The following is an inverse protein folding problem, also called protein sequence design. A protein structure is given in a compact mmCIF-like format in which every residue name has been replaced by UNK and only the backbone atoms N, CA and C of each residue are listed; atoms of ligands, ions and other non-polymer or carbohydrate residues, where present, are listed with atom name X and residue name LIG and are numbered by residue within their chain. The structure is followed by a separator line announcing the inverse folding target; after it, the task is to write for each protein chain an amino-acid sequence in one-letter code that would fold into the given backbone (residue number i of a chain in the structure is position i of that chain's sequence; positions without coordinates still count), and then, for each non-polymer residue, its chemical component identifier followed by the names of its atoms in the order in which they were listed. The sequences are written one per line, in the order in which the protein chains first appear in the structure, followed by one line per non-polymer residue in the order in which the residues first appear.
data_IF_043044429174
#
_entry.id   IF_043044429174
#
_cell.length_a   1.000
_cell.length_b   1.000
_cell.length_c   1.000
_cell.angle_alpha   90.00
_cell.angle_beta   90.00
_cell.angle_gamma   90.00
#
_symmetry.space_group_name_H-M   'P 1'
#
loop_
_entity.id
_entity.type
_entity.pdbx_description
1 polymer ?
#
# COMPACT_ATOMS: atom_id res chain seq x y z
N UNK A 1 25.42 28.72 -1.98
CA UNK A 1 25.45 27.28 -1.69
C UNK A 1 24.29 27.38 -0.20
N UNK A 2 23.01 26.77 -0.26
CA UNK A 2 22.16 26.97 0.98
C UNK A 2 22.47 25.66 1.64
N UNK A 3 22.79 25.19 2.60
CA UNK A 3 23.27 23.98 3.14
C UNK A 3 21.72 23.92 3.80
N UNK A 4 21.47 22.59 2.98
CA UNK A 4 19.89 22.10 3.73
C UNK A 4 19.91 21.19 4.64
N UNK A 5 19.95 21.52 5.84
CA UNK A 5 19.71 20.56 7.46
C UNK A 5 18.68 19.45 6.91
N UNK A 6 19.90 18.14 7.32
CA UNK A 6 18.74 17.03 6.97
C UNK A 6 17.76 17.28 8.55
N UNK A 7 16.72 17.82 8.01
CA UNK A 7 15.75 17.71 9.01
C UNK A 7 15.13 16.14 9.49
N UNK A 8 15.64 15.66 10.33
CA UNK A 8 15.21 14.25 10.85
C UNK A 8 13.70 14.48 11.71
N UNK A 9 13.00 13.93 10.67
CA UNK A 9 11.54 13.47 10.95
C UNK A 9 11.68 12.74 12.12
N UNK A 10 10.83 12.74 13.30
CA UNK A 10 10.61 11.78 14.53
C UNK A 10 10.29 10.70 14.16
N UNK A 11 10.53 9.13 14.70
CA UNK A 11 9.71 7.98 14.36
C UNK A 11 8.73 7.84 14.20
N UNK A 12 8.01 8.14 15.87
CA UNK A 12 6.76 8.43 15.68
C UNK A 12 5.64 9.35 15.00
N UNK A 13 6.20 10.62 14.68
CA UNK A 13 5.50 11.10 13.54
C UNK A 13 5.49 10.66 12.30
N UNK A 14 6.53 10.07 11.50
CA UNK A 14 6.23 9.50 10.57
C UNK A 14 5.40 8.15 10.61
N UNK A 15 5.42 7.45 11.49
CA UNK A 15 4.67 6.32 11.45
C UNK A 15 3.15 6.75 11.55
N UNK A 16 2.77 8.02 12.34
CA UNK A 16 1.35 8.79 12.38
C UNK A 16 1.08 9.16 10.91
N UNK A 17 1.57 9.75 10.16
CA UNK A 17 1.32 10.08 8.90
C UNK A 17 1.16 9.02 7.96
N UNK A 18 2.28 8.03 7.71
CA UNK A 18 2.28 6.44 7.43
C UNK A 18 0.61 5.95 7.46
N UNK A 19 0.85 5.68 8.47
CA UNK A 19 -1.14 5.66 8.99
C UNK A 19 -2.36 6.59 8.50
N UNK A 20 -2.02 7.76 8.37
CA UNK A 20 -2.96 8.76 7.57
C UNK A 20 -3.17 8.46 6.21
N UNK A 21 -2.15 8.22 5.67
CA UNK A 21 -1.56 7.91 4.11
C UNK A 21 -2.74 6.88 3.72
N UNK A 22 -2.15 5.07 4.91
CA UNK A 22 -2.74 4.21 4.31
C UNK A 22 -4.28 4.56 5.09
N UNK A 23 -4.86 5.17 5.75
CA UNK A 23 -6.62 4.92 6.07
C UNK A 23 -6.87 6.38 4.47
N UNK A 24 -6.35 7.13 4.42
CA UNK A 24 -6.79 8.11 2.92
C UNK A 24 -7.12 6.92 1.94
N UNK A 25 -6.18 6.36 1.78
CA UNK A 25 -5.75 5.18 0.43
C UNK A 25 -6.96 4.24 0.57
N UNK A 26 -7.23 3.41 1.66
CA UNK A 26 -8.24 2.85 1.85
C UNK A 26 -9.69 3.62 1.48
N UNK A 27 -9.74 4.36 1.99
CA UNK A 27 -11.42 4.85 2.03
C UNK A 27 -11.40 5.31 0.56
N UNK A 28 -10.42 6.30 -0.20
CA UNK A 28 -10.57 6.27 -2.06
C UNK A 28 -10.77 5.05 -2.83
N UNK A 29 -10.12 3.84 -2.03
CA UNK A 29 -10.65 2.82 -2.64
C UNK A 29 -11.87 2.05 -2.58
N UNK A 30 -12.25 2.24 -1.42
CA UNK A 30 -13.60 1.76 -0.96
C UNK A 30 -14.81 2.59 -1.34
N UNK A 31 -14.50 3.74 -1.28
CA UNK A 31 -15.67 4.65 -2.14
C UNK A 31 -15.23 5.08 -3.48
N UNK A 32 -14.17 4.60 -4.20
CA UNK A 32 -14.36 4.71 -5.78
C UNK A 32 -14.90 3.31 -6.47
N UNK A 33 -14.33 1.99 -5.79
CA UNK A 33 -14.07 0.77 -6.91
C UNK A 33 -15.36 -0.03 -6.68
N UNK A 34 -15.79 -0.34 -8.11
CA UNK A 34 -16.33 -1.13 -8.38
C UNK A 34 -16.46 -2.69 -9.48
N UNK A 35 -16.14 -3.83 -8.60
CA UNK A 35 -16.17 -4.93 -9.33
C UNK A 35 -16.57 -4.29 -10.96
N UNK A 36 -16.03 -5.17 -12.52
CA UNK A 36 -14.72 -5.52 -12.07
C UNK A 36 -13.37 -4.38 -12.24
N UNK A 37 -14.05 -3.46 -11.91
CA UNK A 37 -12.54 -2.35 -12.38
C UNK A 37 -11.15 -2.43 -11.69
N UNK A 38 -10.17 -1.54 -12.03
CA UNK A 38 -8.96 -1.55 -11.08
C UNK A 38 -9.18 -1.02 -10.23
N UNK A 39 -8.27 -1.88 -9.04
CA UNK A 39 -8.50 -0.87 -7.50
C UNK A 39 -6.97 -0.13 -7.65
N UNK A 40 -7.29 1.45 -7.94
CA UNK A 40 -6.39 2.40 -8.06
C UNK A 40 -6.17 2.83 -5.88
N UNK A 41 -4.91 2.97 -5.51
CA UNK A 41 -5.22 3.49 -4.35
C UNK A 41 -4.10 4.82 -3.85
N UNK A 42 -4.36 5.38 -5.18
CA UNK A 42 -4.34 7.19 -5.39
C UNK A 42 -2.71 7.91 -5.24
N UNK A 43 -2.65 8.78 -5.94
CA UNK A 43 -1.07 8.86 -6.56
C UNK A 43 -0.07 9.27 -5.02
N UNK A 44 -0.88 9.66 -4.20
CA UNK A 44 -0.26 10.16 -2.80
C UNK A 44 0.33 8.64 -2.13
N UNK A 45 -0.53 7.90 -2.01
CA UNK A 45 -0.22 6.40 -1.77
C UNK A 45 0.87 5.59 -2.69
N UNK A 46 0.93 6.17 -3.91
CA UNK A 46 1.82 5.08 -4.99
C UNK A 46 3.10 5.49 -4.49
N UNK A 47 3.34 7.45 -4.34
CA UNK A 47 4.31 7.86 -3.97
C UNK A 47 5.02 7.82 -2.86
N UNK A 48 4.10 7.56 -1.82
CA UNK A 48 4.54 7.46 -0.23
C UNK A 48 5.32 5.89 -0.42
N UNK A 49 4.26 4.74 -1.36
CA UNK A 49 4.53 3.54 -0.64
C UNK A 49 6.32 3.52 -1.74
N UNK A 50 6.39 3.69 -2.83
CA UNK A 50 7.62 3.46 -3.81
C UNK A 50 9.04 4.23 -2.98
N UNK A 51 8.76 5.39 -2.59
CA UNK A 51 9.54 6.05 -1.93
C UNK A 51 10.14 4.95 -1.00
N UNK A 52 9.30 4.62 -0.02
CA UNK A 52 9.32 3.57 1.18
C UNK A 52 10.61 2.30 0.45
N UNK A 53 9.77 1.66 -0.47
CA UNK A 53 10.20 0.46 -0.91
C UNK A 53 11.71 0.52 -1.32
N UNK A 54 11.71 1.71 -2.12
CA UNK A 54 13.51 2.37 -2.25
C UNK A 54 14.16 2.48 -0.66
N UNK A 55 13.73 3.09 0.40
CA UNK A 55 14.21 3.26 1.62
C UNK A 55 14.19 2.01 2.77
N UNK A 56 13.18 2.23 2.83
CA UNK A 56 13.05 1.25 3.49
C UNK A 56 11.68 0.15 3.56
N UNK A 57 12.32 -1.07 3.15
CA UNK A 57 10.98 -2.11 2.87
C UNK A 57 10.45 -2.67 3.67
N UNK A 58 11.05 -2.45 4.97
CA UNK A 58 10.09 -2.94 5.96
C UNK A 58 8.50 -2.30 6.45
N UNK A 59 8.94 -0.63 6.43
CA UNK A 59 7.74 0.16 6.33
C UNK A 59 6.92 0.04 5.06
N UNK A 60 7.41 0.28 3.96
CA UNK A 60 7.00 -0.34 2.97
C UNK A 60 5.71 -1.53 2.94
N UNK A 61 6.03 -2.59 3.16
CA UNK A 61 5.44 -4.16 3.26
C UNK A 61 4.61 -3.84 4.20
N UNK A 62 4.50 -3.16 5.67
CA UNK A 62 3.39 -2.83 6.44
C UNK A 62 2.89 -1.57 6.11
N UNK A 63 3.26 -0.72 5.60
CA UNK A 63 2.16 0.64 4.87
C UNK A 63 1.22 -0.45 3.69
N UNK A 64 2.10 -0.98 2.89
CA UNK A 64 0.99 -1.66 2.05
C UNK A 64 -0.08 -2.80 2.59
N UNK A 65 0.45 -3.36 3.32
CA UNK A 65 -0.58 -4.54 4.29
C UNK A 65 -1.53 -4.14 4.75
N UNK A 66 -1.29 -2.50 5.71
CA UNK A 66 -2.53 -2.38 5.98
C UNK A 66 -3.28 -1.74 5.39
N UNK A 67 -2.98 -1.05 4.14
CA UNK A 67 -3.92 -0.80 3.12
C UNK A 67 -4.82 -1.61 2.59
N UNK A 68 -4.05 -3.33 2.35
CA UNK A 68 -4.77 -4.91 1.98
C UNK A 68 -5.77 -5.03 2.81
N UNK A 69 -5.07 -5.26 4.39
CA UNK A 69 -6.06 -5.94 5.34
C UNK A 69 -7.03 -4.91 5.36
N UNK A 70 -7.16 -3.33 5.44
CA UNK A 70 -8.56 -2.20 5.39
C UNK A 70 -9.38 -2.00 4.40
N UNK A 71 -8.93 -2.22 3.46
CA UNK A 71 -10.26 -2.50 2.30
C UNK A 71 -10.58 -4.17 2.10
N UNK A 72 -10.24 -4.99 2.52
CA UNK A 72 -10.90 -6.11 2.78
C UNK A 72 -11.66 -6.65 4.17
N UNK A 73 -11.18 -5.98 4.89
CA UNK A 73 -11.86 -6.40 6.59
C UNK A 73 -12.63 -4.64 7.41
N UNK A 74 -12.38 -3.76 6.42
CA UNK A 74 -12.90 -2.64 7.88
C UNK A 74 -13.39 -1.26 6.64
N UNK A 75 -14.30 -0.78 7.11
CA UNK A 75 -15.01 0.33 6.31
C UNK A 75 -16.32 -0.24 5.51
N UNK A 76 -17.15 0.82 5.30
CA UNK A 76 -18.34 0.62 4.48
C UNK A 76 -17.97 0.29 3.21
N UNK A 77 -18.18 -1.29 2.53
CA UNK A 77 -17.81 -1.67 1.21
C UNK A 77 -16.54 -2.47 1.37
N UNK A 78 -16.02 -2.40 2.41
CA UNK A 78 -14.85 -3.52 2.45
C UNK A 78 -15.23 -5.48 2.39
N UNK A 79 -14.51 -5.37 1.13
CA UNK A 79 -14.42 -7.00 0.25
C UNK A 79 -13.04 -7.77 0.39
N UNK A 80 -13.37 -9.09 0.37
CA UNK A 80 -12.39 -9.20 -0.12
C UNK A 80 -12.03 -10.01 -1.68
N UNK A 81 -12.97 -9.57 -2.24
CA UNK A 81 -13.19 -9.16 -3.74
C UNK A 81 -11.78 -8.20 -4.01
N UNK A 82 -11.54 -7.59 -3.60
CA UNK A 82 -10.09 -6.47 -3.72
C UNK A 82 -8.93 -7.62 -2.88
N UNK A 83 -8.20 -7.43 -3.94
CA UNK A 83 -7.00 -8.84 -3.89
C UNK A 83 -5.59 -7.97 -3.62
N UNK A 84 -4.78 -8.88 -3.36
CA UNK A 84 -3.29 -7.66 -3.19
C UNK A 84 -3.08 -8.04 -4.57
N UNK A 85 -3.20 -8.89 -5.45
CA UNK A 85 -2.87 -9.03 -6.73
C UNK A 85 -3.48 -7.66 -7.47
N UNK A 86 -4.97 -7.14 -7.23
CA UNK A 86 -5.57 -6.53 -7.98
C UNK A 86 -5.00 -4.64 -7.45
N UNK A 87 -4.82 -4.59 -6.19
CA UNK A 87 -3.89 -3.69 -5.42
C UNK A 87 -2.65 -3.27 -6.11
N UNK A 88 -1.36 -4.24 -6.29
CA UNK A 88 -0.35 -4.34 -6.77
C UNK A 88 -0.56 -3.94 -8.21
N UNK A 89 -1.70 -5.00 -8.80
CA UNK A 89 -1.92 -3.46 -10.48
C UNK A 89 -2.40 -2.64 -10.64
N UNK A 90 -2.60 -1.73 -9.15
CA UNK A 90 -3.39 -0.26 -9.54
C UNK A 90 -2.05 0.40 -8.89
N UNK A 91 -1.36 -0.05 -8.26
CA UNK A 91 -0.27 0.38 -7.79
C UNK A 91 0.56 1.16 -9.08
N UNK A 92 0.69 -0.03 -9.88
CA UNK A 92 1.68 0.38 -11.43
C UNK A 92 1.14 1.62 -11.77
N UNK A 93 -0.03 2.42 -11.58
CA UNK A 93 -1.02 3.95 -12.00
C UNK A 93 -0.51 5.02 -10.80
N UNK A 94 -0.60 4.29 -9.89
CA UNK A 94 -0.52 5.59 -8.76
C UNK A 94 1.07 5.89 -8.18
N UNK A 95 1.97 4.79 -8.69
CA UNK A 95 3.46 5.16 -8.37
C UNK A 95 4.08 5.63 -9.76
N UNK A 96 4.26 6.26 -10.00
CA UNK A 96 5.16 7.03 -11.11
C UNK A 96 6.44 6.51 -10.87
N UNK A 97 6.99 5.88 -12.35
CA UNK A 97 8.63 5.75 -12.43
C UNK A 97 8.83 4.10 -11.38
N UNK A 98 7.63 3.26 -11.18
CA UNK A 98 8.14 2.07 -10.70
C UNK A 98 8.27 0.93 -12.37
N UNK A 99 9.32 0.03 -11.48
CA UNK A 99 9.50 -1.02 -12.80
C UNK A 99 8.52 -2.11 -12.77
N UNK A 100 9.00 -2.86 -14.21
CA UNK A 100 8.09 -4.27 -13.70
C UNK A 100 9.19 -4.83 -12.82
N UNK A 101 10.03 -4.72 -12.93
CA UNK A 101 10.98 -5.40 -11.95
C UNK A 101 10.42 -5.19 -10.27
N UNK A 102 10.74 -4.07 -9.82
CA UNK A 102 10.11 -3.98 -8.44
C UNK A 102 8.70 -4.57 -8.19
N UNK A 103 7.83 -4.27 -8.95
CA UNK A 103 7.12 -4.74 -8.92
C UNK A 103 6.77 -6.34 -8.77
N UNK A 104 6.78 -6.81 -9.57
CA UNK A 104 7.56 -8.35 -9.45
C UNK A 104 7.75 -8.54 -8.28
N UNK A 105 9.38 -7.98 -7.59
CA UNK A 105 10.16 -8.47 -6.40
C UNK A 105 8.97 -8.16 -4.95
N UNK A 106 8.16 -7.24 -5.34
CA UNK A 106 7.10 -6.60 -4.45
C UNK A 106 6.32 -7.74 -4.14
N UNK A 107 5.76 -8.34 -5.01
CA UNK A 107 4.81 -9.68 -4.98
C UNK A 107 4.86 -10.73 -3.71
N UNK A 108 6.19 -11.53 -4.17
CA UNK A 108 6.61 -12.32 -2.64
C UNK A 108 6.14 -12.23 -1.40
N UNK A 109 6.88 -10.69 -1.36
CA UNK A 109 7.38 -10.25 -0.05
C UNK A 109 6.00 -9.79 0.55
N UNK A 110 4.88 -9.05 -0.26
CA UNK A 110 3.68 -8.84 0.39
C UNK A 110 2.87 -9.83 0.59
N UNK A 111 2.86 -11.31 -0.22
CA UNK A 111 2.23 -12.29 0.35
C UNK A 111 2.13 -12.70 1.44
N UNK A 112 4.04 -13.07 1.41
CA UNK A 112 4.72 -13.72 2.78
C UNK A 112 4.21 -12.78 4.30
N UNK A 113 4.35 -11.65 4.21
CA UNK A 113 3.92 -10.58 5.13
C UNK A 113 2.95 -10.73 5.15
N UNK A 114 1.61 -10.22 4.51
CA UNK A 114 0.66 -10.75 5.07
C UNK A 114 0.02 -12.31 5.31
N UNK A 115 0.41 -13.39 4.63
CA UNK A 115 0.03 -14.15 5.59
C UNK A 115 0.99 -14.90 7.09
N UNK A 116 1.72 -14.25 7.06
CA UNK A 116 2.48 -14.08 8.82
C UNK A 116 1.50 -13.52 9.45
N UNK A 117 1.65 -11.68 9.35
CA UNK A 117 0.90 -11.37 10.11
C UNK A 117 -0.71 -11.62 10.17
N UNK A 118 -1.66 -11.63 8.97
CA UNK A 118 -2.92 -11.74 9.64
C UNK A 118 -3.29 -13.14 9.22
N UNK A 119 -2.42 -14.28 8.63
CA UNK A 119 -3.06 -15.62 9.25
C UNK A 119 -4.16 -16.11 8.00
N UNK A 120 -4.17 -15.06 6.61
CA UNK A 120 -4.74 -15.34 5.28
C UNK A 120 -3.83 -15.08 4.15
N UNK A 121 -4.58 -15.70 2.91
CA UNK A 121 -4.06 -15.21 2.20
C UNK A 121 -4.44 -14.01 1.24
N UNK A 122 -3.89 -13.12 1.15
CA UNK A 122 -4.73 -12.31 0.87
C UNK A 122 -5.28 -11.79 -0.53
N UNK A 123 -4.72 -12.89 -2.08
CA UNK A 123 -5.83 -13.04 -2.82
C UNK A 123 -6.45 -14.18 -3.01
N UNK A 124 -6.69 -14.84 -1.63
CA UNK A 124 -8.33 -15.29 -1.33
C UNK A 124 -9.62 -14.52 -1.61
N UNK A 125 -10.81 -15.07 -2.29
CA UNK A 125 -11.94 -14.25 -2.97
C UNK A 125 -13.53 -14.74 -1.94
N UNK A 126 -13.19 -15.72 -1.44
CA UNK A 126 -14.26 -16.51 -0.83
C UNK A 126 -14.99 -16.19 0.66
#
# INVERSE_FOLDING_TARGET
MTQIDEYHVPSKVLMHMLHGVALDASQLILSSWHSPDIVHPGDPFGTVFLWLWRTDQDRATRLFSDVAWRVRHTGAGATKQITLNGLLNGLRQAAEGITSEELTAMRPVLIEWMRADHGEDPNTTD
#
